data_IF_621280557948
#
_entry.id   IF_621280557948
#
_cell.length_a   1.000
_cell.length_b   1.000
_cell.length_c   1.000
_cell.angle_alpha   90.00
_cell.angle_beta   90.00
_cell.angle_gamma   90.00
#
_symmetry.space_group_name_H-M   'P 1'
#
loop_
_entity.id
_entity.type
_entity.pdbx_description
1 polymer ?
#
# COMPACT_ATOMS: atom_id res chain seq x y z
N UNK A 1 -39.72 12.39 17.60
CA UNK A 1 -38.10 12.97 16.45
C UNK A 1 -37.46 11.47 16.51
N UNK A 2 -37.96 10.84 15.41
CA UNK A 2 -36.99 9.57 15.68
C UNK A 2 -35.46 9.99 14.89
N UNK A 3 -34.37 9.41 15.64
CA UNK A 3 -33.07 9.29 15.34
C UNK A 3 -32.89 8.05 14.13
N UNK A 4 -32.64 8.77 12.80
CA UNK A 4 -32.31 7.64 12.04
C UNK A 4 -30.39 7.54 12.26
N UNK A 5 -29.73 6.94 12.98
CA UNK A 5 -28.71 6.52 12.76
C UNK A 5 -28.46 6.11 11.50
N UNK A 6 -27.84 7.07 10.89
CA UNK A 6 -27.57 6.78 9.22
C UNK A 6 -25.85 6.21 9.51
N UNK A 7 -25.75 4.56 9.80
CA UNK A 7 -24.79 3.74 9.54
C UNK A 7 -24.02 5.02 8.65
N UNK A 8 -22.44 5.16 8.96
CA UNK A 8 -21.86 5.66 8.09
C UNK A 8 -21.27 5.11 6.88
N UNK A 9 -22.05 5.22 5.84
CA UNK A 9 -21.37 4.15 4.86
C UNK A 9 -19.89 5.10 4.86
N UNK A 10 -18.60 4.15 5.25
CA UNK A 10 -17.10 4.30 4.69
C UNK A 10 -17.42 4.07 3.28
N UNK A 11 -17.44 4.75 2.35
CA UNK A 11 -16.90 4.72 1.13
C UNK A 11 -15.69 4.51 0.99
N UNK A 12 -15.04 3.06 0.84
CA UNK A 12 -13.97 2.62 0.54
C UNK A 12 -12.90 3.35 -0.73
N UNK A 13 -12.42 4.41 -0.52
CA UNK A 13 -11.32 5.12 -1.52
C UNK A 13 -10.45 4.37 -1.90
N UNK A 14 -10.72 4.33 -3.19
CA UNK A 14 -10.39 3.21 -4.00
C UNK A 14 -9.02 4.19 -4.25
N UNK A 15 -7.64 3.42 -3.59
CA UNK A 15 -6.42 4.49 -3.74
C UNK A 15 -5.76 3.87 -4.96
N UNK A 16 -5.22 3.88 -6.31
CA UNK A 16 -4.40 3.78 -6.82
C UNK A 16 -3.08 3.33 -6.40
N UNK A 17 -2.88 1.39 -6.82
CA UNK A 17 -1.39 0.68 -6.03
C UNK A 17 -0.21 1.93 -6.36
N UNK A 18 0.11 2.69 -7.48
CA UNK A 18 1.68 3.60 -7.34
C UNK A 18 1.08 4.93 -6.15
N UNK A 19 0.38 4.81 -5.71
CA UNK A 19 -0.05 5.94 -4.35
C UNK A 19 0.44 5.12 -3.17
N UNK A 20 0.01 4.11 -3.12
CA UNK A 20 0.38 3.43 -1.46
C UNK A 20 1.69 3.25 -2.08
N UNK A 21 2.63 2.47 -2.81
CA UNK A 21 4.06 2.66 -3.26
C UNK A 21 4.59 4.19 -2.44
N UNK A 22 4.25 4.88 -3.24
CA UNK A 22 4.82 6.33 -2.66
C UNK A 22 4.37 6.70 -1.31
N UNK A 23 3.69 6.34 -0.98
CA UNK A 23 3.08 6.65 0.47
C UNK A 23 4.11 5.76 1.47
N UNK A 24 4.54 4.45 1.20
CA UNK A 24 5.79 3.74 1.64
C UNK A 24 7.10 4.56 1.50
N UNK A 25 7.54 4.94 0.49
CA UNK A 25 8.28 5.63 0.23
C UNK A 25 8.57 6.78 1.05
N UNK A 26 7.84 7.69 1.00
CA UNK A 26 7.52 9.13 1.63
C UNK A 26 7.94 8.63 3.18
N UNK A 27 7.03 8.12 3.86
CA UNK A 27 7.12 7.63 5.02
C UNK A 27 8.25 6.78 5.35
N UNK A 28 9.05 6.76 5.26
CA UNK A 28 10.36 5.28 5.09
C UNK A 28 9.83 4.29 5.77
N UNK A 29 8.64 3.57 5.24
CA UNK A 29 7.90 2.48 6.32
C UNK A 29 8.60 1.49 5.52
N UNK A 30 8.67 0.34 6.53
CA UNK A 30 9.47 -1.28 6.76
C UNK A 30 8.17 -1.65 5.85
N UNK A 31 8.25 -2.46 5.13
CA UNK A 31 7.90 -3.19 3.85
C UNK A 31 8.61 -4.44 3.86
N UNK A 32 7.73 -5.54 3.73
CA UNK A 32 7.88 -6.85 2.99
C UNK A 32 7.66 -7.29 1.55
N UNK A 33 8.73 -7.83 0.66
CA UNK A 33 8.45 -8.01 -0.37
C UNK A 33 8.52 -10.07 -0.78
N UNK A 34 8.04 -10.00 -1.40
CA UNK A 34 7.41 -11.45 -1.46
C UNK A 34 8.14 -11.86 -2.63
N UNK A 35 9.23 -12.64 -2.57
CA UNK A 35 9.96 -13.43 -3.80
C UNK A 35 8.65 -14.14 -5.00
N UNK A 36 8.82 -14.41 -6.26
CA UNK A 36 8.25 -14.48 -7.27
C UNK A 36 8.40 -16.27 -6.88
N UNK A 37 9.67 -16.52 -7.23
CA UNK A 37 10.38 -17.88 -7.69
C UNK A 37 10.75 -18.19 -5.90
N UNK A 38 11.17 -17.59 -4.55
CA UNK A 38 11.27 -18.22 -3.39
C UNK A 38 10.11 -17.78 -2.46
N UNK A 39 9.22 -18.87 -2.13
CA UNK A 39 7.97 -18.52 -1.59
C UNK A 39 8.34 -18.67 0.27
N UNK A 40 9.87 -19.40 0.22
CA UNK A 40 10.07 -19.62 1.79
C UNK A 40 11.09 -18.19 2.03
N UNK A 41 11.32 -17.25 1.42
CA UNK A 41 12.17 -15.87 1.70
C UNK A 41 11.47 -14.66 1.67
N UNK A 42 11.21 -14.21 2.44
CA UNK A 42 10.84 -12.27 2.17
C UNK A 42 12.10 -11.35 2.27
N UNK A 43 12.30 -10.16 1.46
CA UNK A 43 12.53 -9.20 1.83
C UNK A 43 12.32 -8.47 2.64
N UNK A 44 13.17 -7.77 3.54
CA UNK A 44 12.22 -6.66 4.21
C UNK A 44 13.47 -5.96 4.22
N UNK A 45 12.51 -4.32 4.59
CA UNK A 45 13.58 -3.21 3.90
C UNK A 45 12.58 -1.72 3.91
N UNK A 46 13.07 -0.52 3.95
CA UNK A 46 12.42 1.22 3.53
C UNK A 46 13.27 0.76 2.23
N UNK A 47 11.66 1.50 1.21
CA UNK A 47 11.83 2.13 0.04
C UNK A 47 12.85 3.28 -0.25
N UNK A 48 14.11 2.94 -0.99
CA UNK A 48 15.09 4.24 -0.69
C UNK A 48 14.50 5.14 -1.96
N UNK A 49 14.37 4.93 -3.21
CA UNK A 49 13.67 5.15 -4.61
C UNK A 49 13.13 4.26 -5.54
N UNK A 50 12.33 4.42 -6.92
CA UNK A 50 12.18 3.67 -7.59
C UNK A 50 13.02 4.11 -9.52
N UNK A 51 12.99 2.75 -10.07
CA UNK A 51 13.28 3.27 -11.74
C UNK A 51 12.63 3.28 -12.40
N UNK A 52 11.51 3.83 -13.60
CA UNK A 52 10.75 3.39 -14.37
C UNK A 52 11.34 2.00 -15.44
N UNK A 53 10.65 0.84 -15.08
CA UNK A 53 11.04 -0.33 -15.85
C UNK A 53 11.19 0.01 -17.22
N UNK A 54 11.86 0.82 -18.15
CA UNK A 54 11.67 0.94 -19.65
C UNK A 54 12.78 0.09 -19.80
N UNK A 55 13.06 -0.35 -20.97
CA UNK A 55 13.78 -1.00 -22.09
C UNK A 55 15.06 -0.52 -22.67
#
# INVERSE_FOLDING_TARGET
MAYHGQGQKVQKVMVQPINLIFRYWQNRSRIQMWLYKQVNMQIEGCIIGFVEVSC
#
